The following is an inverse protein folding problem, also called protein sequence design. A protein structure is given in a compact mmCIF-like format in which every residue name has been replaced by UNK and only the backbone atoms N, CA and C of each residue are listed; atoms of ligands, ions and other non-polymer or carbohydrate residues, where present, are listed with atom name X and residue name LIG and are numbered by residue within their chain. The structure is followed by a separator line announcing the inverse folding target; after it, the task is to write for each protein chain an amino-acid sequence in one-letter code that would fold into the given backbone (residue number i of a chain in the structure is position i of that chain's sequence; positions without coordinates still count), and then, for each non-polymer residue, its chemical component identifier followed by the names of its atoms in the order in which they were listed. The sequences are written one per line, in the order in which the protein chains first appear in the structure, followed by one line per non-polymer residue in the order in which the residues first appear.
data_IF_505128974404
#
_entry.id   IF_505128974404
#
_cell.length_a   1.000
_cell.length_b   1.000
_cell.length_c   1.000
_cell.angle_alpha   90.00
_cell.angle_beta   90.00
_cell.angle_gamma   90.00
#
_symmetry.space_group_name_H-M   'P 1'
#
loop_
_entity.id
_entity.type
_entity.pdbx_description
1 polymer ?
#
# COMPACT_ATOMS: atom_id res chain seq x y z
N UNK A 1 -2.29 16.54 -4.83
CA UNK A 1 -3.64 16.06 -5.24
C UNK A 1 -2.98 16.34 -7.04
N UNK A 2 -3.67 15.60 -7.57
CA UNK A 2 -3.53 15.72 -8.82
C UNK A 2 -4.81 17.06 -9.18
N UNK A 3 -3.69 17.84 -9.95
CA UNK A 3 -4.79 19.59 -10.32
C UNK A 3 -6.38 18.86 -10.73
N UNK A 4 -7.06 19.30 -9.71
CA UNK A 4 -8.79 19.13 -9.81
C UNK A 4 -9.06 21.23 -9.70
N UNK A 5 -8.28 21.77 -9.74
CA UNK A 5 -8.59 22.89 -10.05
C UNK A 5 -6.84 23.72 -10.53
N UNK A 6 -6.93 24.80 -10.97
CA UNK A 6 -5.68 25.45 -11.68
C UNK A 6 -5.11 25.99 -10.69
N UNK A 7 -5.86 26.85 -9.63
CA UNK A 7 -4.91 27.27 -8.51
C UNK A 7 -4.19 26.40 -7.75
N UNK A 8 -4.58 25.17 -7.57
CA UNK A 8 -3.80 24.07 -6.44
C UNK A 8 -2.28 23.77 -7.36
N UNK A 9 -1.32 23.72 -6.30
CA UNK A 9 -0.02 23.18 -6.74
C UNK A 9 -0.13 21.84 -7.01
N UNK A 10 0.46 21.17 -7.97
CA UNK A 10 0.66 19.98 -8.79
C UNK A 10 1.70 19.87 -8.16
N UNK A 11 2.25 20.12 -6.92
CA UNK A 11 3.46 19.38 -5.69
C UNK A 11 2.79 18.46 -5.39
N UNK A 12 3.60 16.95 -4.88
CA UNK A 12 3.13 16.04 -4.00
C UNK A 12 3.20 16.88 -2.37
N UNK A 13 2.13 16.36 -1.70
CA UNK A 13 2.03 16.76 -0.58
C UNK A 13 2.94 16.37 0.59
N UNK A 14 3.39 15.25 0.04
CA UNK A 14 4.28 14.93 0.95
C UNK A 14 5.82 16.19 0.93
N UNK A 15 5.69 16.97 -0.04
CA UNK A 15 7.04 17.68 -0.19
C UNK A 15 8.07 17.17 -0.33
N UNK A 16 8.32 16.28 -1.16
CA UNK A 16 9.33 15.17 -1.94
C UNK A 16 9.94 15.72 -3.05
N UNK A 17 9.65 17.36 -3.66
CA UNK A 17 9.97 18.13 -4.86
C UNK A 17 9.56 17.80 -5.77
N UNK A 18 8.75 16.54 -6.02
CA UNK A 18 8.30 15.91 -7.55
C UNK A 18 7.02 16.36 -7.66
N UNK A 19 6.21 16.48 -8.81
CA UNK A 19 4.99 16.74 -9.23
C UNK A 19 4.16 15.50 -8.90
N UNK A 20 2.55 15.69 -8.27
CA UNK A 20 1.67 14.82 -7.71
C UNK A 20 1.21 14.46 -9.26
N UNK A 21 1.85 13.15 -9.69
CA UNK A 21 0.97 11.91 -9.95
C UNK A 21 0.01 11.23 -9.21
N UNK A 22 -0.79 10.18 -9.88
CA UNK A 22 -1.45 8.52 -9.07
C UNK A 22 0.15 8.10 -8.63
N UNK A 23 0.51 7.68 -9.55
CA UNK A 23 1.94 6.68 -9.27
C UNK A 23 2.84 7.14 -8.15
N UNK A 24 2.97 8.46 -8.69
CA UNK A 24 4.05 8.91 -7.53
C UNK A 24 3.59 8.95 -5.79
N UNK A 25 2.25 9.54 -5.92
CA UNK A 25 1.87 9.46 -4.58
C UNK A 25 1.34 8.17 -3.98
N UNK A 26 1.17 7.13 -5.07
CA UNK A 26 0.81 6.06 -4.01
C UNK A 26 1.79 4.59 -3.97
N UNK A 27 3.16 5.06 -4.83
CA UNK A 27 4.30 4.33 -4.89
C UNK A 27 5.84 4.89 -5.73
N UNK A 28 6.38 5.77 -6.16
CA UNK A 28 7.15 6.63 -6.77
C UNK A 28 7.67 7.76 -5.50
N UNK A 29 6.86 8.09 -4.77
CA UNK A 29 7.68 9.59 -4.30
C UNK A 29 8.76 8.87 -2.80
N UNK A 30 9.67 9.84 -3.55
CA UNK A 30 10.87 9.15 -2.59
C UNK A 30 10.44 9.30 -0.72
N UNK A 31 10.11 9.79 -0.36
CA UNK A 31 9.60 9.26 0.88
C UNK A 31 8.52 8.39 1.35
N UNK A 32 7.29 7.80 0.50
CA UNK A 32 7.16 6.34 0.52
C UNK A 32 7.78 5.33 0.22
N UNK A 33 9.09 5.67 -0.45
CA UNK A 33 9.54 4.69 -0.83
C UNK A 33 10.88 3.58 -0.05
N UNK A 34 10.65 3.98 1.43
CA UNK A 34 11.29 3.18 2.55
C UNK A 34 9.74 2.82 3.00
N UNK A 35 8.93 2.94 3.21
CA UNK A 35 7.52 1.78 3.15
C UNK A 35 7.34 1.27 2.62
N UNK A 36 7.64 1.09 1.27
CA UNK A 36 7.27 0.36 0.42
C UNK A 36 8.43 -1.22 0.21
N UNK A 37 9.56 -0.70 0.62
CA UNK A 37 10.72 -1.22 0.54
C UNK A 37 10.60 -2.59 1.90
N UNK A 38 9.84 -1.40 3.06
CA UNK A 38 9.90 -2.53 4.40
C UNK A 38 8.69 -3.75 3.89
N UNK A 39 7.64 -2.72 3.50
CA UNK A 39 6.17 -3.45 3.17
C UNK A 39 6.80 -5.25 2.36
N UNK A 40 7.38 -4.65 1.08
CA UNK A 40 7.97 -5.94 0.41
C UNK A 40 9.09 -6.71 1.19
N UNK A 41 9.41 -6.28 1.74
CA UNK A 41 10.80 -6.94 2.28
C UNK A 41 9.85 -8.12 3.41
N UNK A 42 9.07 -7.96 4.22
CA UNK A 42 7.91 -8.30 4.85
C UNK A 42 7.08 -9.66 4.01
N UNK A 43 6.73 -9.44 2.71
CA UNK A 43 5.97 -9.88 1.97
C UNK A 43 6.97 -11.00 1.35
N UNK A 44 8.04 -10.51 1.28
CA UNK A 44 8.96 -11.59 0.02
C UNK A 44 9.28 -12.72 1.48
N UNK A 45 9.59 -12.86 2.48
CA UNK A 45 9.80 -13.53 3.56
C UNK A 45 8.54 -14.57 3.20
N UNK A 46 7.75 -14.21 2.82
CA UNK A 46 6.39 -15.27 2.52
C UNK A 46 5.54 -16.12 1.33
N UNK A 47 5.78 -15.11 0.24
CA UNK A 47 5.62 -15.25 -1.17
C UNK A 47 7.04 -14.92 -2.19
N UNK A 48 7.71 -14.53 -1.71
CA UNK A 48 9.04 -14.33 -2.68
C UNK A 48 8.55 -13.79 -4.21
N UNK A 49 7.69 -12.51 -4.01
CA UNK A 49 7.18 -11.93 -5.36
C UNK A 49 7.97 -10.23 -5.84
N UNK A 50 8.25 -9.71 -6.41
CA UNK A 50 8.72 -9.10 -7.07
C UNK A 50 8.12 -7.40 -6.54
N UNK A 51 9.01 -6.14 -6.08
CA UNK A 51 8.50 -4.63 -5.92
C UNK A 51 7.83 -4.32 -7.06
N UNK A 52 7.12 -4.48 -7.35
CA UNK A 52 6.26 -3.79 -8.29
C UNK A 52 5.18 -3.41 -8.48
N UNK A 53 5.33 -2.02 -9.06
CA UNK A 53 3.74 -1.27 -8.84
C UNK A 53 2.66 -1.97 -9.05
N UNK A 54 2.68 -2.89 -9.78
CA UNK A 54 1.51 -3.18 -10.51
C UNK A 54 0.98 -4.25 -9.37
N UNK A 55 1.70 -5.22 -8.75
CA UNK A 55 1.28 -6.02 -7.78
C UNK A 55 1.08 -5.01 -6.48
N UNK A 56 1.57 -4.18 -6.22
CA UNK A 56 1.41 -3.29 -5.41
C UNK A 56 -0.15 -2.79 -4.82
N UNK A 57 -0.65 -1.73 -6.18
CA UNK A 57 -0.94 -0.81 -6.11
C UNK A 57 -2.57 -1.89 -7.04
N UNK A 58 -2.25 -2.44 -8.05
CA UNK A 58 -3.46 -3.05 -9.13
C UNK A 58 -3.64 -4.71 -8.45
N UNK A 59 -2.58 -5.65 -7.88
CA UNK A 59 -2.63 -6.79 -7.61
C UNK A 59 -3.06 -7.76 -9.12
N UNK A 60 -2.65 -7.29 -10.07
CA UNK A 60 -2.84 -7.71 -11.43
C UNK A 60 -1.82 -9.35 -11.50
N UNK A 61 -0.69 -9.36 -10.97
CA UNK A 61 0.68 -10.42 -11.06
C UNK A 61 0.33 -11.23 -10.36
N UNK A 62 -0.77 -11.28 -9.57
CA UNK A 62 -1.11 -12.32 -8.32
C UNK A 62 -1.32 -13.51 -8.38
N UNK A 63 -1.55 -14.19 -10.04
CA UNK A 63 -1.59 -15.71 -10.89
C UNK A 63 -0.27 -16.27 -10.36
N UNK A 64 0.80 -15.86 -10.16
CA UNK A 64 1.91 -16.37 -10.18
C UNK A 64 1.73 -17.27 -8.58
N UNK A 65 1.17 -17.10 -7.60
CA UNK A 65 0.78 -17.52 -6.83
C UNK A 65 -0.18 -18.69 -6.85
N UNK A 66 0.23 -20.14 -6.90
CA UNK A 66 -1.10 -21.20 -7.34
C UNK A 66 -2.18 -21.36 -6.30
N UNK A 67 -1.96 -21.04 -5.16
CA UNK A 67 -2.71 -21.19 -4.05
C UNK A 67 -3.23 -19.96 -3.64
N UNK A 68 -4.94 -20.63 -3.81
CA UNK A 68 -6.00 -19.19 -3.80
C UNK A 68 -5.87 -19.11 -2.26
N UNK A 69 -5.64 -19.61 -1.24
CA UNK A 69 -5.40 -19.01 0.12
C UNK A 69 -3.94 -18.48 -0.02
N UNK A 70 -3.00 -18.31 -0.72
CA UNK A 70 -1.90 -17.27 -0.28
C UNK A 70 -2.10 -16.21 -1.03
N UNK A 71 -3.28 -16.54 -2.03
CA UNK A 71 -3.68 -15.09 -3.29
C UNK A 71 -4.32 -14.27 -2.45
N UNK A 72 -5.17 -14.64 -1.33
CA UNK A 72 -5.91 -14.19 -0.51
C UNK A 72 -5.24 -13.34 0.46
N UNK A 73 -4.39 -13.80 1.25
CA UNK A 73 -3.62 -13.49 2.48
C UNK A 73 -2.92 -12.23 1.45
N UNK A 74 -1.80 -12.81 0.54
CA UNK A 74 -1.27 -11.48 -0.34
C UNK A 74 -2.30 -10.37 -0.47
N UNK A 75 -3.29 -10.28 -0.70
CA UNK A 75 -4.29 -9.38 -0.77
C UNK A 75 -4.94 -8.42 -0.07
N UNK A 76 -4.94 -8.90 1.40
CA UNK A 76 -4.92 -8.52 2.20
C UNK A 76 -3.74 -7.74 2.76
N UNK A 77 -2.85 -8.45 2.84
CA UNK A 77 -0.88 -7.19 3.55
C UNK A 77 -1.32 -6.39 2.16
N UNK A 78 -1.73 -6.33 0.95
CA UNK A 78 -1.35 -5.28 0.17
C UNK A 78 -2.92 -4.51 -0.24
N UNK A 79 -4.18 -4.62 0.42
CA UNK A 79 -4.98 -3.58 0.82
C UNK A 79 -4.47 -2.87 2.50
N UNK A 80 -4.02 -3.77 3.40
CA UNK A 80 -3.40 -3.02 4.38
C UNK A 80 -2.97 -2.26 3.89
N UNK A 81 -1.61 -2.36 3.41
CA UNK A 81 -0.34 -1.35 3.02
C UNK A 81 -1.27 -0.24 2.24
N UNK A 82 -2.20 -0.34 1.19
CA UNK A 82 -2.82 1.25 0.67
C UNK A 82 -3.66 1.66 1.62
N UNK A 83 -4.43 0.88 2.18
CA UNK A 83 -4.98 1.71 3.10
C UNK A 83 -4.74 2.60 4.13
N UNK A 84 -3.11 1.98 4.68
CA UNK A 84 -2.78 2.94 5.24
C UNK A 84 -1.66 4.04 4.83
N UNK A 85 -1.68 4.28 3.13
CA UNK A 85 -1.07 5.56 2.46
C UNK A 85 -2.78 6.50 2.19
N UNK A 86 -3.72 5.66 2.33
CA UNK A 86 -5.02 6.25 1.94
C UNK A 86 -5.70 7.01 4.00
N UNK A 87 -5.06 6.67 4.48
CA UNK A 87 -5.16 7.08 6.21
C UNK A 87 -4.17 8.19 6.63
N UNK A 88 -3.27 8.25 6.18
CA UNK A 88 -2.12 9.60 5.93
C UNK A 88 -2.43 9.96 4.57
N UNK A 89 -3.66 10.60 4.18
CA UNK A 89 -4.30 11.27 3.07
C UNK A 89 -3.66 12.60 3.53
N UNK A 90 -2.81 13.32 2.50
CA UNK A 90 -2.26 15.08 2.37
C UNK A 90 -1.82 14.97 3.96
N UNK A 91 -1.33 14.07 4.75
CA UNK A 91 0.07 14.37 5.75
C UNK A 91 1.16 13.93 4.81
N UNK A 92 2.10 14.88 5.64
CA UNK A 92 3.71 14.15 5.06
C UNK A 92 4.45 13.44 4.99
N UNK A 93 4.44 12.42 6.52
CA UNK A 93 4.67 11.38 7.38
C UNK A 93 3.84 10.67 6.39
N UNK A 94 5.06 9.72 5.53
CA UNK A 94 4.44 8.07 5.15
C UNK A 94 4.03 7.14 6.24
N UNK A 95 3.09 5.90 6.49
CA UNK A 95 3.08 5.14 7.46
C UNK A 95 4.31 4.08 7.33
N UNK A 96 4.32 3.49 8.38
CA UNK A 96 4.97 2.39 8.98
C UNK A 96 4.45 1.30 8.83
N UNK A 97 5.65 0.04 8.56
CA UNK A 97 5.46 -1.70 8.42
C UNK A 97 4.35 -1.77 9.58
N UNK A 98 5.07 -1.39 10.95
CA UNK A 98 3.96 -1.41 12.35
C UNK A 98 2.61 -1.08 11.80
N UNK A 99 2.14 0.11 11.28
CA UNK A 99 0.86 0.30 11.12
C UNK A 99 0.62 -0.60 10.00
N UNK A 100 0.76 -0.48 9.12
CA UNK A 100 0.55 -1.88 8.44
C UNK A 100 0.18 -2.98 8.68
N UNK A 101 0.75 -3.57 9.66
CA UNK A 101 0.75 -4.99 10.60
C UNK A 101 -0.05 -4.75 11.41
N UNK A 102 -0.66 -3.36 11.90
CA UNK A 102 -1.43 -3.92 12.61
C UNK A 102 -3.41 -3.36 11.93
N UNK A 103 -2.67 -2.82 10.60
CA UNK A 103 -4.09 -2.87 10.00
C UNK A 103 -4.75 -4.37 9.76
N UNK A 104 -3.24 -5.18 9.73
CA UNK A 104 -3.72 -7.00 9.36
C UNK A 104 -4.71 -7.67 10.17
N UNK A 105 -3.82 -7.16 11.40
CA UNK A 105 -4.59 -7.60 12.60
C UNK A 105 -6.01 -7.54 12.63
N UNK A 106 -6.19 -6.09 12.54
CA UNK A 106 -7.57 -5.42 12.77
C UNK A 106 -8.46 -5.81 11.79
N UNK A 107 -7.84 -6.18 10.57
CA UNK A 107 -8.68 -7.13 9.81
C UNK A 107 -8.96 -8.62 9.31
N UNK A 108 -7.58 -9.17 10.18
CA UNK A 108 -8.52 -10.34 10.80
C UNK A 108 -9.19 -10.83 11.78
N UNK A 109 -9.26 -9.60 12.94
CA UNK A 109 -10.48 -9.82 13.89
C UNK A 109 -11.66 -9.57 13.45
N UNK A 110 -11.90 -8.59 12.59
CA UNK A 110 -12.84 -8.59 11.83
C UNK A 110 -13.73 -9.98 10.84
N UNK A 111 -12.38 -10.41 10.20
CA UNK A 111 -12.55 -11.57 9.46
C UNK A 111 -13.22 -12.77 10.51
N UNK A 112 -12.36 -12.92 11.36
CA UNK A 112 -12.98 -13.78 12.60
C UNK A 112 -14.63 -13.62 12.97
N UNK A 113 -14.95 -12.38 13.54
CA UNK A 113 -16.10 -11.85 13.53
C UNK A 113 -17.12 -12.40 12.23
N UNK A 114 -17.30 -11.89 11.50
CA UNK A 114 -17.48 -12.52 10.47
C UNK A 114 -18.12 -14.36 10.26
N UNK A 115 -16.93 -14.49 10.29
CA UNK A 115 -17.14 -16.11 10.47
C UNK A 115 -17.90 -16.74 11.60
N UNK A 116 -17.78 -16.08 12.39
CA UNK A 116 -18.14 -17.14 13.74
C UNK A 116 -19.88 -16.26 13.78
N UNK A 117 -20.83 -15.89 13.08
CA UNK A 117 -22.18 -15.17 12.93
C UNK A 117 -22.43 -16.33 11.48
#
# INVERSE_FOLDING_TARGET
VAKFNSSQSSACWRECGEQATHTLIFWECPILVPYWTNVFGFINTIFQVPRDPLIAILGVKTDLIKSEKRRYLLRILLVAAKKNITIKWLQRRPPALDECLRTVREIYEMEKITYSL
#
